data_IF_993225238212
#
_entry.id   IF_993225238212
#
_cell.length_a   1.000
_cell.length_b   1.000
_cell.length_c   1.000
_cell.angle_alpha   90.00
_cell.angle_beta   90.00
_cell.angle_gamma   90.00
#
_symmetry.space_group_name_H-M   'P 1'
#
loop_
_entity.id
_entity.type
_entity.pdbx_description
1 polymer ?
#
# COMPACT_ATOMS: atom_id res chain seq x y z
N UNK A 1 -16.05 4.76 15.88
CA UNK A 1 -16.12 5.33 17.34
C UNK A 1 -15.64 7.00 16.68
N UNK A 2 -16.15 8.31 16.97
CA UNK A 2 -16.47 8.83 15.90
C UNK A 2 -15.08 9.72 16.45
N UNK A 3 -14.27 9.99 15.19
CA UNK A 3 -13.02 10.90 15.73
C UNK A 3 -13.32 12.00 16.33
N UNK A 4 -12.15 12.38 17.29
CA UNK A 4 -12.23 13.91 17.82
C UNK A 4 -11.81 15.17 16.64
N UNK A 5 -12.73 15.41 16.86
CA UNK A 5 -12.52 16.95 15.61
C UNK A 5 -11.33 17.41 15.55
N UNK A 6 -10.42 17.65 16.51
CA UNK A 6 -9.21 17.75 16.40
C UNK A 6 -7.92 17.02 15.54
N UNK A 7 -8.50 15.78 15.05
CA UNK A 7 -7.79 15.00 14.26
C UNK A 7 -8.20 15.19 12.69
N UNK A 8 -7.02 15.37 11.96
CA UNK A 8 -6.78 16.08 10.59
C UNK A 8 -7.69 15.73 9.37
N UNK A 9 -8.69 14.57 10.09
CA UNK A 9 -9.07 13.38 8.72
C UNK A 9 -10.58 13.30 9.61
N UNK A 10 -10.57 14.18 10.55
CA UNK A 10 -12.15 14.26 10.87
C UNK A 10 -13.40 15.30 9.97
N UNK A 11 -13.11 15.85 9.32
CA UNK A 11 -13.48 16.96 8.24
C UNK A 11 -12.87 16.65 6.73
N UNK A 12 -13.45 16.75 5.60
CA UNK A 12 -12.67 17.01 4.21
C UNK A 12 -12.07 18.50 4.64
N UNK A 13 -11.09 18.38 3.62
CA UNK A 13 -9.69 19.26 3.66
C UNK A 13 -10.38 20.46 3.17
N UNK A 14 -9.82 21.84 3.84
CA UNK A 14 -10.50 22.76 3.19
C UNK A 14 -9.52 23.55 2.16
N UNK A 15 -7.95 22.78 1.75
CA UNK A 15 -7.39 23.40 0.79
C UNK A 15 -7.74 23.14 -0.44
N UNK A 16 -7.15 23.60 -1.22
CA UNK A 16 -7.40 24.00 -2.84
C UNK A 16 -7.48 22.09 -3.15
N UNK A 17 -8.21 22.19 -4.00
CA UNK A 17 -8.95 20.91 -4.66
C UNK A 17 -8.99 19.58 -3.61
N UNK A 18 -9.29 19.97 -2.10
CA UNK A 18 -9.39 18.88 -1.06
C UNK A 18 -8.12 18.45 -0.57
N UNK A 19 -6.83 19.11 -1.36
CA UNK A 19 -5.44 19.08 -0.70
C UNK A 19 -5.41 18.05 0.65
N UNK A 20 -4.62 16.84 0.72
CA UNK A 20 -4.63 16.59 2.38
C UNK A 20 -3.70 17.60 3.05
N UNK A 21 -3.92 18.17 4.46
CA UNK A 21 -2.91 18.83 4.89
C UNK A 21 -1.63 17.96 5.97
N UNK A 22 -1.00 17.39 4.69
CA UNK A 22 0.03 17.15 5.02
C UNK A 22 0.75 17.50 6.63
N UNK A 23 1.42 18.47 6.52
CA UNK A 23 1.50 19.26 7.58
C UNK A 23 1.69 18.92 9.22
N UNK A 24 0.03 18.36 8.85
CA UNK A 24 -0.75 17.97 10.40
C UNK A 24 -1.30 16.39 10.30
N UNK A 25 -0.33 15.64 9.45
CA UNK A 25 -0.78 14.43 9.54
C UNK A 25 0.44 13.96 10.40
N UNK A 26 0.08 12.86 11.46
CA UNK A 26 0.76 11.75 12.57
C UNK A 26 0.96 10.59 12.21
N UNK A 27 1.73 9.48 12.47
CA UNK A 27 1.67 8.25 12.52
C UNK A 27 0.28 7.90 13.32
N UNK A 28 0.36 8.47 14.62
CA UNK A 28 -0.85 8.05 15.59
C UNK A 28 -2.02 8.36 14.83
N UNK A 29 -2.24 10.00 14.91
CA UNK A 29 -3.78 10.57 13.82
C UNK A 29 -4.45 9.69 12.93
N UNK A 30 -3.01 9.42 11.98
CA UNK A 30 -3.51 8.28 10.61
C UNK A 30 -4.16 7.14 10.74
N UNK A 31 -2.89 6.57 11.89
CA UNK A 31 -3.42 5.19 12.36
C UNK A 31 -5.27 5.06 12.85
N UNK A 32 -5.42 6.53 13.15
CA UNK A 32 -6.48 6.44 14.40
C UNK A 32 -7.68 6.87 13.52
N UNK A 33 -7.76 7.49 12.31
CA UNK A 33 -8.70 7.61 11.22
C UNK A 33 -8.79 6.43 10.17
N UNK A 34 -7.80 5.71 10.29
CA UNK A 34 -8.10 4.37 9.34
C UNK A 34 -8.71 3.46 10.21
N UNK A 35 -8.39 3.40 11.18
CA UNK A 35 -9.56 2.22 12.20
C UNK A 35 -10.97 2.67 12.23
N UNK A 36 -11.31 4.24 12.24
CA UNK A 36 -12.61 4.89 12.54
C UNK A 36 -13.17 5.14 11.14
N UNK A 37 -12.39 4.94 10.00
CA UNK A 37 -13.27 5.07 8.73
C UNK A 37 -13.32 3.27 8.48
N UNK A 38 -12.29 2.46 8.42
CA UNK A 38 -13.37 1.14 8.50
C UNK A 38 -14.26 0.45 9.20
N UNK A 39 -14.77 1.43 10.60
CA UNK A 39 -15.40 1.06 11.24
C UNK A 39 -16.90 1.95 11.09
N UNK A 40 -16.82 3.25 10.47
CA UNK A 40 -18.06 3.63 9.34
C UNK A 40 -18.19 3.36 8.42
N UNK A 41 -17.39 2.97 7.52
CA UNK A 41 -17.62 2.57 5.80
C UNK A 41 -18.57 0.65 6.35
N UNK A 42 -17.71 0.11 7.46
CA UNK A 42 -18.35 -1.38 7.48
C UNK A 42 -20.02 -1.20 7.81
N UNK A 43 -20.44 0.28 8.58
CA UNK A 43 -21.41 0.34 8.73
C UNK A 43 -22.27 0.68 7.72
N UNK A 44 -21.85 1.51 6.90
CA UNK A 44 -22.63 1.99 5.89
C UNK A 44 -23.24 0.78 5.10
N UNK A 45 -21.89 -0.19 4.98
CA UNK A 45 -22.48 -1.32 4.02
C UNK A 45 -23.34 -2.30 4.90
N UNK A 46 -23.67 -2.20 6.40
CA UNK A 46 -24.17 -2.95 7.15
C UNK A 46 -25.98 -2.25 7.19
N UNK A 47 -25.66 -1.05 6.63
CA UNK A 47 -27.21 -0.14 6.16
C UNK A 47 -27.40 -0.59 4.61
N UNK A 48 -26.65 -0.77 3.93
CA UNK A 48 -26.98 -1.08 2.61
C UNK A 48 -27.74 -2.59 2.62
N UNK A 49 -26.94 -3.20 3.27
CA UNK A 49 -27.07 -4.96 3.25
C UNK A 49 -28.56 -5.29 3.96
N UNK A 50 -28.82 -4.66 5.12
CA UNK A 50 -29.88 -4.95 6.12
C UNK A 50 -31.14 -3.95 5.41
N UNK A 51 -30.86 -3.32 4.36
CA UNK A 51 -32.24 -2.42 3.96
C UNK A 51 -33.30 -3.25 2.93
N UNK A 52 -34.58 -3.00 3.90
CA UNK A 52 -35.77 -3.94 3.03
C UNK A 52 -36.16 -3.43 2.05
N UNK A 53 -35.65 -2.17 1.51
CA UNK A 53 -36.42 -1.81 0.41
C UNK A 53 -35.78 -2.83 -0.77
N UNK A 54 -36.04 -2.63 -1.74
CA UNK A 54 -36.07 -2.91 -3.40
C UNK A 54 -34.75 -2.48 -3.80
N UNK A 55 -33.99 -3.24 -3.91
CA UNK A 55 -32.35 -2.93 -4.44
C UNK A 55 -33.00 -1.79 -5.87
N UNK A 56 -32.38 -0.96 -5.75
CA UNK A 56 -32.24 0.27 -7.18
C UNK A 56 -30.32 0.98 -7.13
N UNK A 57 -30.11 1.11 -7.86
CA UNK A 57 -28.83 2.17 -8.66
C UNK A 57 -28.50 2.95 -6.94
N UNK A 58 -29.30 3.82 -6.94
CA UNK A 58 -29.13 4.67 -5.91
C UNK A 58 -28.55 4.15 -4.04
N UNK A 59 -29.76 3.68 -4.13
CA UNK A 59 -29.48 2.54 -2.53
C UNK A 59 -28.51 1.37 -2.39
N UNK A 60 -27.87 0.91 -3.64
CA UNK A 60 -26.94 0.05 -3.45
C UNK A 60 -26.00 0.17 -4.20
N UNK A 61 -25.55 0.33 -5.37
CA UNK A 61 -24.56 0.59 -6.35
C UNK A 61 -24.02 1.98 -5.91
N UNK A 62 -25.00 2.91 -5.90
CA UNK A 62 -24.09 4.28 -5.33
C UNK A 62 -23.85 4.48 -4.07
N UNK A 63 -24.52 3.95 -3.09
CA UNK A 63 -24.70 3.85 -1.67
C UNK A 63 -22.96 3.09 -1.32
N UNK A 64 -23.16 1.89 -2.06
CA UNK A 64 -21.45 1.77 -1.98
C UNK A 64 -20.10 2.21 -2.48
N UNK A 65 -20.69 2.75 -3.42
CA UNK A 65 -19.55 3.54 -4.17
C UNK A 65 -19.45 5.26 -2.92
N UNK A 66 -19.86 5.32 -2.51
CA UNK A 66 -20.38 6.69 -1.28
C UNK A 66 -19.83 6.20 0.55
N UNK A 67 -19.75 5.11 0.08
CA UNK A 67 -19.15 4.11 1.66
C UNK A 67 -17.65 4.77 1.70
N UNK A 68 -17.11 4.54 2.87
CA UNK A 68 -15.78 4.94 3.18
C UNK A 68 -15.16 6.48 2.94
N UNK A 69 -16.23 7.18 2.78
CA UNK A 69 -15.52 8.54 2.38
C UNK A 69 -14.25 9.09 3.96
N UNK A 70 -14.75 8.85 4.93
CA UNK A 70 -13.71 8.55 6.09
C UNK A 70 -11.99 8.25 5.64
N UNK A 71 -12.63 6.37 5.23
CA UNK A 71 -11.18 5.57 5.06
C UNK A 71 -10.61 6.10 4.14
N UNK A 72 -11.31 6.14 2.95
CA UNK A 72 -10.56 7.05 1.82
C UNK A 72 -9.57 8.46 1.82
N UNK A 73 -10.13 9.15 2.51
CA UNK A 73 -9.75 10.66 3.41
C UNK A 73 -8.82 10.08 4.27
N UNK A 74 -8.55 9.51 4.84
CA UNK A 74 -7.22 9.03 5.87
C UNK A 74 -6.33 7.82 5.31
N UNK A 75 -6.65 6.93 4.11
CA UNK A 75 -5.49 5.68 4.21
C UNK A 75 -4.84 6.76 3.15
N UNK A 76 -5.31 7.02 2.25
CA UNK A 76 -4.60 7.65 0.71
C UNK A 76 -3.74 8.35 1.08
N UNK A 77 -3.36 9.15 1.97
CA UNK A 77 -2.64 10.34 2.64
C UNK A 77 -1.57 9.69 3.44
N UNK A 78 -2.04 8.53 4.06
CA UNK A 78 -0.78 7.44 5.52
C UNK A 78 -0.52 7.27 4.67
N UNK A 79 -0.53 5.83 3.58
CA UNK A 79 -0.25 5.40 2.74
C UNK A 79 1.49 6.42 1.88
N UNK A 80 0.32 7.54 1.34
CA UNK A 80 1.44 8.21 0.62
C UNK A 80 2.84 8.44 1.58
N UNK A 81 2.67 9.11 3.01
CA UNK A 81 3.68 9.19 3.80
C UNK A 81 4.34 8.11 4.29
N UNK A 82 3.79 7.06 4.96
CA UNK A 82 4.64 5.82 4.97
C UNK A 82 5.55 5.56 3.52
N UNK A 83 4.94 5.70 2.40
CA UNK A 83 6.01 5.39 1.64
C UNK A 83 6.99 5.83 1.33
N UNK A 84 6.48 7.73 1.08
CA UNK A 84 7.45 8.71 0.56
C UNK A 84 8.61 9.39 2.03
N UNK A 85 7.94 9.30 3.27
CA UNK A 85 8.59 9.74 4.33
C UNK A 85 9.02 8.63 5.08
N UNK A 86 8.57 7.72 4.93
CA UNK A 86 8.57 6.08 6.16
C UNK A 86 9.15 6.14 7.25
N UNK A 87 10.00 5.61 7.96
CA UNK A 87 10.22 5.24 9.42
C UNK A 87 10.05 4.58 10.23
N UNK A 88 10.45 4.24 11.46
CA UNK A 88 10.09 3.36 12.33
C UNK A 88 8.42 3.61 12.59
N UNK A 89 7.81 4.22 12.89
CA UNK A 89 6.71 4.89 13.06
C UNK A 89 5.20 4.66 12.14
N UNK A 90 5.55 4.92 10.51
CA UNK A 90 5.08 4.72 9.46
C UNK A 90 5.13 3.12 9.54
N UNK A 91 6.23 2.52 9.59
CA UNK A 91 6.58 0.80 9.48
C UNK A 91 5.32 0.43 10.73
N UNK A 92 5.43 0.98 11.68
CA UNK A 92 4.49 -0.03 12.64
C UNK A 92 2.94 0.21 11.88
N UNK A 93 2.93 1.93 11.83
CA UNK A 93 0.84 1.67 11.47
C UNK A 93 0.76 0.64 10.20
N UNK A 94 1.59 0.64 9.00
CA UNK A 94 1.51 -0.49 7.92
C UNK A 94 1.33 -1.89 8.33
N UNK A 95 2.64 -2.17 9.44
CA UNK A 95 2.00 -3.52 10.12
C UNK A 95 1.29 -3.61 10.53
N UNK A 96 0.48 -2.90 11.56
CA UNK A 96 -0.79 -3.11 12.34
C UNK A 96 -1.91 -2.77 11.53
N UNK A 97 -1.90 -2.17 10.36
CA UNK A 97 -3.38 -1.59 9.42
C UNK A 97 -3.15 -2.41 8.53
N UNK A 98 -2.21 -3.07 7.65
CA UNK A 98 -2.75 -4.06 6.25
C UNK A 98 -3.55 -5.12 6.66
N UNK A 99 -2.80 -5.61 7.98
CA UNK A 99 -3.76 -7.02 7.99
C UNK A 99 -5.54 -6.51 8.11
N UNK A 100 -5.83 -5.47 8.63
CA UNK A 100 -6.72 -5.16 9.39
C UNK A 100 -7.61 -4.83 7.85
N UNK A 101 -7.05 -4.48 6.98
CA UNK A 101 -7.36 -3.59 5.54
C UNK A 101 -7.46 -4.45 4.97
N UNK A 102 -7.26 -5.82 5.00
CA UNK A 102 -7.07 -7.03 4.09
C UNK A 102 -8.59 -7.85 4.42
N UNK A 103 -8.76 -7.83 6.09
CA UNK A 103 -9.86 -8.45 6.39
C UNK A 103 -11.17 -7.45 6.77
N UNK A 104 -10.87 -5.98 6.22
CA UNK A 104 -11.96 -5.20 5.86
C UNK A 104 -12.19 -5.24 4.50
N UNK A 105 -11.31 -5.24 3.25
CA UNK A 105 -12.27 -6.06 2.21
C UNK A 105 -12.50 -7.15 2.09
N UNK A 106 -12.22 -8.29 2.91
CA UNK A 106 -13.31 -9.69 3.04
C UNK A 106 -14.38 -9.39 3.10
N UNK A 107 -14.35 -8.39 4.09
CA UNK A 107 -15.61 -8.37 4.46
C UNK A 107 -16.96 -7.45 3.90
N UNK A 108 -16.57 -6.92 2.66
CA UNK A 108 -17.23 -6.37 1.62
C UNK A 108 -17.75 -7.68 0.52
N UNK A 109 -16.32 -7.92 0.08
CA UNK A 109 -15.94 -8.71 -1.13
C UNK A 109 -16.85 -10.44 -0.70
N UNK A 110 -16.64 -10.83 0.34
CA UNK A 110 -17.59 -11.91 1.02
C UNK A 110 -19.10 -11.85 2.01
N UNK A 111 -19.18 -10.60 1.38
CA UNK A 111 -21.06 -10.60 2.19
C UNK A 111 -21.59 -10.42 0.58
N UNK A 112 -22.58 -11.65 1.33
CA UNK A 112 -23.37 -12.31 0.18
C UNK A 112 -25.05 -11.62 0.26
N UNK A 113 -25.36 -10.86 1.82
CA UNK A 113 -26.29 -9.41 0.94
C UNK A 113 -26.22 -8.43 -0.20
N UNK A 114 -25.22 -7.95 0.15
CA UNK A 114 -24.28 -6.84 -0.69
C UNK A 114 -24.32 -7.52 -2.41
N UNK A 115 -23.76 -8.85 -2.27
CA UNK A 115 -23.80 -9.27 -3.83
C UNK A 115 -25.16 -9.61 -4.07
N UNK A 116 -26.10 -10.12 -3.45
CA UNK A 116 -27.08 -10.73 -3.87
C UNK A 116 -28.35 -9.19 -4.60
N UNK A 117 -27.99 -8.26 -3.63
CA UNK A 117 -28.73 -6.80 -3.92
C UNK A 117 -28.32 -6.55 -5.37
N UNK A 118 -26.53 -6.43 -5.59
CA UNK A 118 -26.19 -6.28 -7.33
C UNK A 118 -26.80 -7.37 -7.93
N UNK A 119 -27.08 -8.93 -7.59
CA UNK A 119 -27.73 -9.71 -8.87
C UNK A 119 -28.90 -9.07 -9.05
N UNK A 120 -29.77 -8.71 -8.14
CA UNK A 120 -30.85 -8.46 -8.39
C UNK A 120 -30.93 -7.15 -9.37
N UNK A 121 -30.05 -6.20 -9.07
CA UNK A 121 -29.98 -4.98 -10.66
C UNK A 121 -29.45 -5.76 -11.47
N UNK A 122 -28.56 -6.55 -11.72
CA UNK A 122 -28.11 -7.30 -13.11
C UNK A 122 -29.45 -7.65 -13.37
N UNK A 123 -30.46 -8.22 -12.51
CA UNK A 123 -31.46 -9.02 -13.23
C UNK A 123 -32.66 -8.44 -13.93
N UNK A 124 -32.33 -6.97 -13.24
CA UNK A 124 -33.04 -6.05 -14.33
C UNK A 124 -32.62 -4.87 -14.91
N UNK A 125 -31.48 -5.40 -14.97
CA UNK A 125 -30.41 -4.49 -16.24
C UNK A 125 -31.34 -3.59 -17.28
N UNK A 126 -32.00 -4.06 -18.48
CA UNK A 126 -32.96 -4.46 -19.14
C UNK A 126 -34.05 -3.16 -18.69
N UNK A 127 -34.67 -3.56 -17.89
CA UNK A 127 -35.85 -2.81 -17.47
C UNK A 127 -35.38 -1.15 -16.86
N UNK A 128 -34.21 -0.85 -16.03
CA UNK A 128 -33.37 -0.01 -15.73
C UNK A 128 -33.11 1.12 -16.53
N UNK A 129 -32.74 0.71 -17.70
CA UNK A 129 -32.75 1.33 -18.95
C UNK A 129 -30.80 2.65 -17.99
N UNK A 130 -29.88 1.73 -17.97
CA UNK A 130 -28.56 2.74 -17.04
C UNK A 130 -28.01 2.86 -18.32
N UNK A 131 -27.53 4.14 -18.35
CA UNK A 131 -26.38 4.72 -19.14
C UNK A 131 -24.94 3.47 -18.89
N UNK A 132 -23.68 3.81 -19.84
CA UNK A 132 -22.67 3.31 -19.81
C UNK A 132 -21.81 2.83 -18.64
N UNK A 133 -22.13 4.15 -18.19
CA UNK A 133 -21.01 3.50 -17.12
C UNK A 133 -21.22 3.49 -16.22
N UNK A 134 -22.90 3.32 -15.74
CA UNK A 134 -23.13 2.43 -14.73
C UNK A 134 -23.54 0.92 -14.73
N UNK A 135 -23.83 1.07 -15.82
CA UNK A 135 -23.92 -0.55 -16.74
C UNK A 135 -22.21 -1.10 -16.25
N UNK A 136 -21.09 -0.50 -16.50
CA UNK A 136 -20.15 -1.11 -16.35
C UNK A 136 -19.47 -1.39 -15.44
N UNK A 137 -20.03 -0.16 -14.19
CA UNK A 137 -20.19 -0.54 -13.13
C UNK A 137 -20.58 -1.45 -12.25
N UNK A 138 -22.18 -1.49 -12.69
CA UNK A 138 -22.52 -2.68 -12.19
C UNK A 138 -21.46 -4.18 -12.21
N UNK A 139 -21.46 -4.21 -14.11
CA UNK A 139 -20.75 -5.62 -13.90
C UNK A 139 -19.21 -5.87 -13.65
N UNK A 140 -18.61 -4.78 -12.99
CA UNK A 140 -17.29 -4.89 -12.83
C UNK A 140 -17.31 -5.27 -11.40
N UNK A 141 -18.37 -4.66 -10.35
CA UNK A 141 -18.63 -4.96 -8.98
C UNK A 141 -19.01 -6.60 -9.33
N UNK A 142 -19.80 -7.46 -9.68
CA UNK A 142 -20.00 -8.50 -9.76
C UNK A 142 -19.09 -9.48 -10.17
N UNK A 143 -18.19 -9.02 -11.04
CA UNK A 143 -17.00 -9.36 -11.53
C UNK A 143 -15.81 -9.55 -10.36
N UNK A 144 -15.73 -8.68 -9.39
CA UNK A 144 -14.78 -8.20 -8.37
C UNK A 144 -15.20 -9.06 -7.13
N UNK A 145 -16.60 -9.47 -7.04
CA UNK A 145 -17.40 -10.37 -6.08
C UNK A 145 -16.99 -11.46 -6.75
N UNK A 146 -17.11 -12.20 -7.94
CA UNK A 146 -16.47 -13.90 -7.87
C UNK A 146 -14.78 -14.13 -8.61
N UNK A 147 -14.36 -12.69 -8.28
CA UNK A 147 -12.53 -12.98 -8.32
C UNK A 147 -12.07 -12.97 -6.78
N UNK A 148 -13.00 -12.43 -6.24
CA UNK A 148 -12.97 -12.49 -4.50
C UNK A 148 -13.36 -13.52 -3.96
N UNK A 149 -13.76 -14.56 -4.69
CA UNK A 149 -14.19 -15.52 -4.19
C UNK A 149 -15.66 -15.42 -3.07
N UNK A 150 -16.65 -15.20 -3.38
CA UNK A 150 -17.73 -15.02 -3.05
C UNK A 150 -18.78 -16.04 -3.25
N UNK A 151 -18.27 -17.06 -4.16
CA UNK A 151 -18.99 -18.65 -4.40
C UNK A 151 -18.74 -19.53 -3.60
N UNK A 152 -16.98 -19.67 -2.97
CA UNK A 152 -16.60 -20.04 -2.01
C UNK A 152 -17.86 -20.69 -1.09
N UNK A 153 -17.59 -21.84 -0.03
CA UNK A 153 -18.41 -21.75 0.98
C UNK A 153 -17.69 -22.52 1.66
N UNK A 154 -17.57 -22.49 3.67
CA UNK A 154 -17.16 -23.43 4.10
C UNK A 154 -15.85 -23.25 4.33
N UNK A 155 -14.93 -24.59 4.46
CA UNK A 155 -13.81 -24.47 4.45
C UNK A 155 -13.00 -23.53 3.46
N UNK A 156 -13.24 -23.77 2.49
CA UNK A 156 -12.66 -23.00 1.28
C UNK A 156 -12.94 -21.08 1.37
N UNK A 157 -14.01 -20.96 1.65
CA UNK A 157 -13.83 -19.52 2.24
C UNK A 157 -12.87 -18.76 3.39
N UNK A 158 -12.80 -19.42 4.24
CA UNK A 158 -11.83 -19.67 5.53
C UNK A 158 -10.65 -19.34 5.12
N UNK A 159 -10.70 -20.29 4.24
CA UNK A 159 -9.11 -20.70 3.78
C UNK A 159 -8.68 -19.36 3.01
N UNK A 160 -9.77 -19.32 2.17
CA UNK A 160 -9.34 -17.89 1.50
C UNK A 160 -8.94 -16.54 2.28
N UNK A 161 -9.85 -16.23 3.39
CA UNK A 161 -9.15 -15.15 4.31
C UNK A 161 -7.95 -15.30 4.65
N UNK A 162 -7.69 -16.65 5.17
CA UNK A 162 -6.25 -16.97 5.84
C UNK A 162 -5.63 -16.63 5.23
N UNK A 163 -5.80 -16.87 3.93
CA UNK A 163 -4.48 -16.67 2.52
C UNK A 163 -4.35 -15.23 2.42
N UNK A 164 -5.21 -14.53 2.26
CA UNK A 164 -5.48 -12.84 1.96
C UNK A 164 -4.77 -12.38 3.19
N UNK A 165 -4.68 -12.71 4.68
CA UNK A 165 -4.23 -11.93 6.03
C UNK A 165 -2.32 -12.40 5.81
N UNK A 166 -2.43 -13.94 5.55
CA UNK A 166 -0.91 -14.01 4.95
C UNK A 166 -0.37 -13.24 4.22
N UNK A 167 -1.02 -12.89 2.75
CA UNK A 167 -0.85 -12.26 1.74
C UNK A 167 0.35 -10.81 2.32
N UNK A 168 -0.90 -10.03 2.93
CA UNK A 168 -0.86 -8.87 3.44
C UNK A 168 0.07 -8.78 4.18
N UNK A 169 0.51 -9.78 5.08
CA UNK A 169 1.65 -9.69 6.08
C UNK A 169 3.01 -9.89 5.45
N UNK A 170 2.77 -10.34 4.20
CA UNK A 170 4.05 -10.75 3.59
C UNK A 170 4.59 -10.19 2.70
N UNK A 171 3.34 -9.03 2.34
CA UNK A 171 3.67 -8.04 1.31
C UNK A 171 4.30 -7.00 2.04
N UNK A 172 3.78 -6.78 3.37
CA UNK A 172 4.46 -5.60 4.44
C UNK A 172 5.05 -6.03 4.84
N UNK A 173 5.83 -7.27 5.09
CA UNK A 173 7.03 -7.52 5.50
C UNK A 173 8.42 -7.11 4.32
N UNK A 174 8.03 -8.03 3.01
CA UNK A 174 8.60 -7.66 1.52
C UNK A 174 9.18 -6.22 1.93
N UNK A 175 8.08 -5.00 1.46
CA UNK A 175 8.48 -3.65 1.82
C UNK A 175 9.83 -3.40 2.47
N UNK A 176 9.06 -3.44 4.05
CA UNK A 176 10.37 -3.23 4.73
C UNK A 176 11.55 -3.70 5.00
N UNK A 177 11.90 -5.40 4.57
CA UNK A 177 12.90 -6.10 4.42
C UNK A 177 13.85 -4.91 2.92
N UNK A 178 12.97 -4.66 1.91
CA UNK A 178 12.93 -4.24 0.90
C UNK A 178 13.94 -2.80 0.73
N UNK A 179 13.40 -1.87 1.52
CA UNK A 179 13.96 -0.70 1.62
C UNK A 179 15.04 -0.59 2.68
N UNK A 180 14.92 -1.97 3.98
CA UNK A 180 16.07 -1.95 4.84
C UNK A 180 17.51 -2.29 4.18
N UNK A 181 16.97 -3.42 3.21
CA UNK A 181 18.37 -3.58 2.57
C UNK A 181 18.91 -2.62 1.11
N UNK A 182 18.42 -1.53 0.78
CA UNK A 182 18.69 -1.03 0.17
C UNK A 182 19.23 0.54 0.53
N UNK A 183 18.82 0.47 2.00
CA UNK A 183 19.57 1.21 3.20
C UNK A 183 21.11 0.72 3.70
N UNK A 184 20.87 -0.85 3.72
CA UNK A 184 22.34 -0.65 4.23
C UNK A 184 22.88 -1.24 3.19
N UNK A 185 22.93 -1.43 1.93
CA UNK A 185 23.85 -2.01 0.49
C UNK A 185 24.20 -0.54 0.36
N UNK A 186 24.22 0.92 1.13
CA UNK A 186 24.96 1.78 0.61
C UNK A 186 26.63 1.58 1.30
N UNK A 187 27.48 2.37 -0.15
CA UNK A 187 28.75 1.84 0.07
C UNK A 187 29.65 3.23 0.13
N UNK A 188 30.38 3.31 0.83
CA UNK A 188 31.72 3.78 1.21
C UNK A 188 32.49 3.68 -0.15
N UNK A 189 33.08 5.10 -0.32
CA UNK A 189 33.96 4.92 -1.76
C UNK A 189 34.97 5.53 -1.33
N UNK A 190 36.23 4.74 -1.29
CA UNK A 190 37.43 5.56 -1.20
C UNK A 190 38.17 6.72 -2.01
N UNK A 191 38.75 7.50 -2.05
CA UNK A 191 39.35 8.47 -3.22
C UNK A 191 39.81 8.06 -4.55
N UNK A 192 40.12 6.73 -4.79
CA UNK A 192 40.66 6.37 -5.37
C UNK A 192 39.76 5.54 -6.52
N UNK A 193 38.45 5.21 -5.40
CA UNK A 193 37.83 4.84 -6.18
C UNK A 193 36.33 5.72 -7.08
N UNK A 194 36.54 7.10 -6.73
CA UNK A 194 35.60 8.14 -7.06
C UNK A 194 36.30 8.65 -8.80
N UNK A 195 37.45 7.65 -8.97
CA UNK A 195 37.81 8.07 -10.51
C UNK A 195 36.84 8.22 -11.40
N UNK A 196 36.63 9.34 -12.48
CA UNK A 196 35.78 9.35 -13.45
C UNK A 196 34.39 10.21 -12.89
N UNK A 197 34.01 10.20 -11.75
CA UNK A 197 32.92 10.89 -11.28
C UNK A 197 33.22 12.76 -10.81
N UNK A 198 32.08 13.16 -11.70
CA UNK A 198 32.34 14.80 -12.00
C UNK A 198 32.02 15.70 -10.24
N UNK A 199 32.35 16.77 -10.46
CA UNK A 199 32.39 17.62 -8.85
C UNK A 199 30.91 17.08 -8.34
N UNK A 200 29.88 17.37 -8.96
CA UNK A 200 28.29 17.20 -8.58
C UNK A 200 28.11 15.66 -8.50
N UNK A 201 28.38 14.76 -8.77
CA UNK A 201 28.58 13.67 -8.29
C UNK A 201 28.98 13.37 -6.86
N UNK A 202 30.34 13.95 -6.80
CA UNK A 202 31.02 13.95 -6.02
C UNK A 202 30.56 14.78 -4.82
N UNK A 203 29.87 15.63 -4.71
CA UNK A 203 29.14 16.79 -3.90
C UNK A 203 27.87 15.74 -3.11
N UNK A 204 27.10 15.04 -4.24
CA UNK A 204 26.27 14.37 -4.03
C UNK A 204 26.58 12.84 -2.82
N UNK A 205 27.74 12.28 -2.98
CA UNK A 205 27.90 11.16 -2.11
C UNK A 205 28.25 11.76 -1.21
N UNK A 206 29.12 13.14 -0.92
CA UNK A 206 29.64 13.46 0.85
C UNK A 206 27.66 14.15 1.10
N UNK A 207 27.22 14.43 0.61
CA UNK A 207 26.08 15.06 1.53
C UNK A 207 25.30 13.82 1.84
N UNK A 208 25.37 12.50 1.26
CA UNK A 208 24.40 11.11 1.24
C UNK A 208 25.37 11.22 2.73
N UNK A 209 26.77 11.13 2.65
CA UNK A 209 27.76 10.82 3.77
C UNK A 209 27.39 11.60 5.50
N UNK A 210 27.29 12.58 5.14
CA UNK A 210 26.91 13.71 6.30
C UNK A 210 25.33 13.40 6.66
N UNK A 211 24.15 13.21 5.56
CA UNK A 211 23.44 12.47 6.33
C UNK A 211 23.06 11.27 6.63
N UNK A 212 23.94 10.58 6.47
CA UNK A 212 24.17 9.16 7.54
C UNK A 212 24.95 9.39 8.76
N UNK A 213 25.26 10.55 9.12
CA UNK A 213 26.65 11.07 10.21
C UNK A 213 27.79 10.22 10.10
N UNK A 214 28.50 10.14 8.96
CA UNK A 214 30.12 9.46 8.01
C UNK A 214 30.29 10.48 7.67
N UNK A 215 31.84 10.45 7.60
CA UNK A 215 32.48 11.06 6.61
C UNK A 215 32.68 10.30 5.46
N UNK A 216 32.99 11.43 4.53
CA UNK A 216 34.15 10.55 3.14
C UNK A 216 32.72 10.79 2.01
N UNK A 217 32.27 9.52 1.21
CA UNK A 217 31.38 9.56 -0.27
C UNK A 217 30.57 8.65 -0.03
N UNK A 218 29.48 8.62 -0.09
CA UNK A 218 28.53 7.44 0.24
C UNK A 218 27.98 7.64 -0.72
N UNK A 219 28.03 6.02 -1.53
CA UNK A 219 27.35 5.78 -2.51
C UNK A 219 25.66 4.79 -2.24
N UNK A 220 24.52 5.86 -2.44
CA UNK A 220 22.88 5.15 -2.01
C UNK A 220 22.72 4.70 -3.36
N UNK A 221 21.66 3.49 -3.14
CA UNK A 221 20.99 2.61 -4.36
C UNK A 221 19.85 3.32 -4.82
N UNK A 222 19.57 2.98 -5.83
CA UNK A 222 18.17 3.07 -6.79
C UNK A 222 17.62 1.75 -6.87
N UNK A 223 16.22 1.50 -6.87
CA UNK A 223 15.89 0.55 -7.02
C UNK A 223 16.03 -0.57 -7.96
N UNK A 224 16.73 0.24 -9.22
CA UNK A 224 17.22 -0.40 -10.72
C UNK A 224 18.59 -1.49 -10.32
N UNK A 225 18.40 -2.86 -11.32
CA UNK A 225 19.78 -3.17 -10.73
C UNK A 225 21.12 -2.26 -10.69
N UNK A 226 20.85 -1.93 -12.50
CA UNK A 226 21.90 -1.16 -13.30
C UNK A 226 22.10 0.38 -12.49
N UNK A 227 22.89 1.12 -11.60
CA UNK A 227 23.41 2.60 -10.97
C UNK A 227 24.00 3.33 -12.17
N UNK A 228 23.48 4.36 -12.07
CA UNK A 228 23.99 5.68 -12.55
C UNK A 228 25.46 5.71 -12.57
N UNK A 229 26.00 5.95 -11.36
CA UNK A 229 27.14 5.80 -11.50
C UNK A 229 28.09 4.93 -12.08
N UNK A 230 27.74 3.53 -12.42
CA UNK A 230 28.45 2.56 -13.00
C UNK A 230 29.03 3.47 -14.55
N UNK A 231 28.36 4.09 -15.00
CA UNK A 231 28.78 4.88 -16.30
C UNK A 231 29.71 5.70 -16.33
N UNK A 232 30.21 6.26 -15.00
CA UNK A 232 30.95 6.85 -14.69
C UNK A 232 32.25 6.83 -14.42
N UNK A 233 32.03 6.24 -13.41
CA UNK A 233 33.16 5.29 -12.39
C UNK A 233 34.65 4.33 -13.47
N UNK A 234 35.67 4.96 -13.81
CA UNK A 234 36.75 4.55 -14.54
C UNK A 234 37.42 4.21 -13.80
N UNK A 235 37.68 3.21 -12.66
CA UNK A 235 37.77 2.42 -12.05
C UNK A 235 37.05 0.98 -11.72
N UNK A 236 37.87 -0.06 -12.61
CA UNK A 236 36.77 -1.22 -12.72
C UNK A 236 36.46 -1.98 -11.85
N UNK A 237 37.40 -1.90 -10.66
CA UNK A 237 36.91 -2.51 -9.33
C UNK A 237 35.97 -1.47 -8.33
N UNK A 238 35.94 -0.15 -8.40
CA UNK A 238 35.03 0.26 -7.88
C UNK A 238 33.22 -0.12 -8.50
N UNK A 239 33.24 -0.19 -10.19
CA UNK A 239 32.02 -0.78 -10.89
C UNK A 239 31.56 -1.82 -10.22
N UNK A 240 32.43 -3.10 -10.19
CA UNK A 240 31.89 -4.50 -9.65
C UNK A 240 31.84 -4.39 -8.49
N UNK A 241 32.45 -3.53 -7.02
CA UNK A 241 31.85 -3.67 -5.57
C UNK A 241 30.64 -2.66 -6.11
N UNK A 242 30.11 -1.64 -6.77
CA UNK A 242 28.90 -1.24 -7.05
C UNK A 242 28.00 -2.14 -7.51
N UNK A 243 28.16 -2.68 -8.42
CA UNK A 243 27.14 -3.62 -9.27
C UNK A 243 26.90 -5.08 -7.85
N UNK A 244 28.16 -5.33 -7.73
CA UNK A 244 27.76 -6.86 -6.35
C UNK A 244 26.60 -5.79 -5.50
N UNK A 245 27.25 -4.97 -4.39
CA UNK A 245 26.39 -4.46 -3.51
C UNK A 245 25.36 -4.32 -4.19
N UNK A 246 24.69 -3.55 -5.85
CA UNK A 246 23.70 -3.60 -6.12
C UNK A 246 22.47 -4.93 -6.06
N UNK A 247 22.81 -5.51 -6.54
CA UNK A 247 22.36 -7.06 -7.09
C UNK A 247 22.66 -8.14 -5.68
N UNK A 248 23.40 -7.54 -4.67
CA UNK A 248 22.74 -8.43 -3.84
C UNK A 248 21.75 -7.96 -2.35
N UNK A 249 20.99 -7.05 -2.56
CA UNK A 249 20.18 -6.40 -2.37
C UNK A 249 19.01 -7.06 -2.33
N UNK A 250 18.70 -7.50 -0.58
CA UNK A 250 17.25 -8.15 -0.28
C UNK A 250 17.32 -9.82 -0.49
N UNK A 251 19.36 -9.99 -0.56
CA UNK A 251 19.98 -11.55 -0.60
C UNK A 251 20.90 -11.55 0.47
N UNK A 252 20.87 -12.64 1.56
CA UNK A 252 21.99 -12.68 2.38
C UNK A 252 21.85 -13.56 3.61
N UNK A 253 22.33 -13.74 4.33
CA UNK A 253 21.86 -14.11 6.17
C UNK A 253 21.78 -12.94 7.10
N UNK A 254 21.07 -12.19 7.14
CA UNK A 254 21.08 -11.01 7.26
C UNK A 254 19.49 -11.07 7.38
N UNK A 255 19.32 -11.84 8.65
CA UNK A 255 17.45 -12.07 8.80
C UNK A 255 16.46 -10.44 8.21
N UNK A 256 16.80 -9.38 8.73
CA UNK A 256 16.49 -7.96 8.66
C UNK A 256 16.80 -7.74 7.16
N UNK A 257 17.21 -8.53 6.40
CA UNK A 257 17.30 -7.35 5.32
C UNK A 257 17.01 -8.74 3.77
N UNK A 258 17.32 -10.40 4.19
CA UNK A 258 16.98 -11.20 3.21
C UNK A 258 15.63 -11.40 2.96
N UNK A 259 15.53 -11.32 1.87
CA UNK A 259 13.76 -11.25 1.16
C UNK A 259 13.33 -12.61 0.56
N UNK A 260 14.13 -13.77 0.41
CA UNK A 260 13.89 -15.57 -0.24
C UNK A 260 12.84 -15.81 0.42
N UNK A 261 13.13 -15.81 1.60
CA UNK A 261 11.87 -16.33 2.24
C UNK A 261 10.46 -16.10 2.09
N UNK A 262 10.64 -14.80 2.00
CA UNK A 262 9.18 -13.99 2.09
C UNK A 262 8.55 -14.29 0.79
N UNK A 263 9.39 -13.89 -0.48
CA UNK A 263 8.93 -14.01 -1.99
C UNK A 263 8.79 -15.77 -1.87
N UNK A 264 9.23 -16.54 -1.74
CA UNK A 264 8.79 -18.34 -1.40
C UNK A 264 7.68 -18.49 -0.74
N UNK A 265 7.59 -17.75 0.28
CA UNK A 265 6.20 -17.47 0.82
C UNK A 265 4.68 -17.50 0.12
N UNK A 266 5.09 -15.74 -0.46
CA UNK A 266 4.35 -15.26 -1.55
C UNK A 266 3.96 -15.90 -2.39
N UNK A 267 4.61 -16.69 -3.15
CA UNK A 267 4.22 -17.36 -4.40
C UNK A 267 3.85 -18.78 -4.16
N UNK A 268 3.92 -19.18 -3.01
CA UNK A 268 3.28 -20.07 -2.44
C UNK A 268 1.83 -20.05 -2.01
N UNK A 269 1.56 -18.74 -1.56
CA UNK A 269 0.20 -18.04 -0.96
C UNK A 269 -0.96 -17.50 -2.01
N UNK A 270 -0.41 -17.36 -2.94
CA UNK A 270 -0.70 -16.82 -4.60
C UNK A 270 -0.84 -18.18 -5.50
#
# INVERSE_FOLDING_TARGET
MALPASNPFAQPSSLPFGLPDFAAITPENAREAVAAGMEEEAAEWEEIATSEDAPTVENTLEALERAGALLDRAAAPAFTLASSVGGEEWDAVEAEMMPKLAAHSDRLWLDERLYQKLVALEEQREALGLDAETDWLLSEYLRQFRENGIQLQGEDRERLKELNAQIAEAETEFSQKATKAIENAALTLDEDELAGLDEDARASLAANAAAREQDGHVLTFLSPSQQPALARLTSPAARRRVLEASLARGWGDDGATDTRSVILRLARLR
#
